data_IF_930291442628
#
_entry.id   IF_930291442628
#
_cell.length_a   1.000
_cell.length_b   1.000
_cell.length_c   1.000
_cell.angle_alpha   90.00
_cell.angle_beta   90.00
_cell.angle_gamma   90.00
#
_symmetry.space_group_name_H-M   'P 1'
#
loop_
_entity.id
_entity.type
_entity.pdbx_description
1 polymer ?
#
# COMPACT_ATOMS: atom_id res chain seq x y z
N UNK A 1 7.76 6.42 21.00
CA UNK A 1 8.73 7.04 20.65
C UNK A 1 7.91 7.63 19.14
N UNK A 2 7.94 8.81 19.27
CA UNK A 2 7.20 9.73 17.72
C UNK A 2 8.33 9.70 16.74
N UNK A 3 7.82 8.89 15.74
CA UNK A 3 8.60 8.21 14.10
C UNK A 3 9.26 9.81 13.86
N UNK A 4 10.51 9.90 13.95
CA UNK A 4 10.86 10.55 12.97
C UNK A 4 11.02 11.31 12.26
N UNK A 5 10.56 12.86 11.87
CA UNK A 5 10.78 13.47 11.07
C UNK A 5 11.67 13.13 9.72
N UNK A 6 11.52 12.87 8.36
CA UNK A 6 12.38 12.72 7.72
C UNK A 6 12.93 10.80 7.00
N UNK A 7 12.02 9.87 7.56
CA UNK A 7 11.99 8.36 7.13
C UNK A 7 11.24 8.79 5.86
N UNK A 8 11.83 7.97 4.58
CA UNK A 8 11.74 7.80 3.26
C UNK A 8 10.81 6.22 2.95
N UNK A 9 9.69 6.35 2.15
CA UNK A 9 9.47 4.89 2.11
C UNK A 9 8.97 4.93 0.39
N UNK A 10 9.36 3.74 -0.19
CA UNK A 10 9.70 3.39 -1.46
C UNK A 10 8.04 2.81 -2.00
N UNK A 11 7.69 3.94 -3.22
CA UNK A 11 6.31 3.44 -3.96
C UNK A 11 7.22 2.34 -5.16
N UNK A 12 6.81 1.21 -4.79
CA UNK A 12 7.58 0.24 -6.27
C UNK A 12 6.18 0.72 -7.76
N UNK A 13 6.88 0.86 -8.47
CA UNK A 13 5.59 1.13 -9.51
C UNK A 13 6.68 1.58 -10.86
N UNK A 14 6.35 1.01 -12.29
CA UNK A 14 6.53 2.04 -13.00
C UNK A 14 5.49 2.15 -13.68
N UNK A 15 4.60 2.99 -13.06
CA UNK A 15 3.35 3.31 -13.94
C UNK A 15 3.30 4.94 -13.52
N UNK A 16 4.03 5.99 -13.93
CA UNK A 16 3.75 7.19 -13.70
C UNK A 16 2.40 7.94 -13.28
N UNK A 17 1.24 7.68 -13.69
CA UNK A 17 0.07 8.01 -13.42
C UNK A 17 -0.58 7.63 -12.02
N UNK A 18 -0.15 6.17 -11.58
CA UNK A 18 -0.57 5.48 -10.20
C UNK A 18 0.68 6.28 -9.04
N UNK A 19 1.62 6.54 -9.10
CA UNK A 19 2.50 7.72 -8.81
C UNK A 19 1.58 9.17 -8.46
N UNK A 20 1.26 9.16 -9.96
CA UNK A 20 0.65 11.09 -9.75
C UNK A 20 -0.45 10.71 -8.55
N UNK A 21 -1.00 9.61 -9.35
CA UNK A 21 -3.20 9.29 -8.13
C UNK A 21 -2.23 9.32 -6.68
N UNK A 22 -1.27 8.00 -6.12
CA UNK A 22 -0.90 7.82 -4.85
C UNK A 22 -0.30 9.17 -4.30
N UNK A 23 0.32 9.88 -4.69
CA UNK A 23 0.88 11.13 -4.35
C UNK A 23 -0.30 12.39 -3.80
N UNK A 24 -1.48 12.36 -4.48
CA UNK A 24 -1.96 13.18 -4.79
C UNK A 24 -3.40 12.64 -3.18
N UNK A 25 -3.64 11.28 -3.32
CA UNK A 25 -4.18 11.28 -2.56
C UNK A 25 -3.73 10.84 -0.79
N UNK A 26 -2.62 10.50 -0.93
CA UNK A 26 -1.40 10.70 0.32
C UNK A 26 -1.21 11.75 1.10
N UNK A 27 -1.30 13.01 0.35
CA UNK A 27 -0.52 14.16 0.13
C UNK A 27 0.13 14.70 1.96
N UNK A 28 0.03 15.84 1.90
CA UNK A 28 0.49 16.65 3.28
C UNK A 28 0.39 15.93 4.52
N UNK A 29 -0.40 14.88 4.45
CA UNK A 29 -1.04 14.15 5.72
C UNK A 29 -0.41 13.07 5.80
N UNK A 30 0.30 12.40 4.81
CA UNK A 30 1.51 10.97 5.02
C UNK A 30 2.65 11.48 5.58
N UNK A 31 2.93 10.78 6.76
CA UNK A 31 4.03 11.26 7.62
C UNK A 31 5.25 10.79 7.39
N UNK A 32 5.31 10.24 5.93
CA UNK A 32 6.60 9.63 5.65
C UNK A 32 6.85 10.61 4.14
N UNK A 33 8.30 10.51 3.32
CA UNK A 33 8.47 11.23 2.51
C UNK A 33 8.66 9.51 1.16
N UNK A 34 7.13 9.40 0.64
CA UNK A 34 6.96 8.91 -0.41
C UNK A 34 8.23 9.14 -1.86
N UNK A 35 9.09 8.03 -2.05
CA UNK A 35 9.95 7.44 -3.18
C UNK A 35 9.69 6.67 -4.37
N UNK A 36 9.17 6.93 -5.52
CA UNK A 36 9.07 6.27 -6.15
C UNK A 36 10.37 5.15 -7.18
N UNK A 37 10.33 4.03 -7.20
CA UNK A 37 11.19 3.61 -7.33
C UNK A 37 11.02 2.47 -8.99
N UNK A 38 11.08 2.05 -9.74
CA UNK A 38 10.71 1.30 -10.31
C UNK A 38 11.98 -0.22 -10.55
N UNK A 39 11.42 -1.35 -9.80
CA UNK A 39 12.37 -2.57 -9.87
C UNK A 39 11.39 -3.64 -10.38
N UNK A 40 11.96 -4.56 -11.07
CA UNK A 40 11.27 -6.05 -11.64
C UNK A 40 11.34 -6.66 -10.37
N UNK A 41 10.00 -7.32 -10.83
CA UNK A 41 9.14 -8.17 -9.22
C UNK A 41 8.05 -8.99 -10.70
N UNK A 42 8.76 -10.42 -10.06
CA UNK A 42 7.81 -11.08 -10.83
C UNK A 42 6.45 -11.15 -10.24
N UNK A 43 5.54 -11.57 -10.96
CA UNK A 43 4.06 -11.79 -11.04
C UNK A 43 3.78 -12.61 -10.33
N UNK A 44 3.38 -12.76 -8.88
CA UNK A 44 3.06 -14.07 -8.71
C UNK A 44 1.56 -15.00 -8.84
N UNK A 45 1.33 -16.26 -8.61
CA UNK A 45 -0.10 -16.38 -8.76
C UNK A 45 -0.59 -17.38 -7.39
N UNK A 46 -1.55 -17.02 -6.65
CA UNK A 46 -2.39 -17.52 -5.84
C UNK A 46 -3.30 -16.67 -5.32
N UNK A 47 -3.92 -16.55 -3.86
CA UNK A 47 -4.68 -15.70 -3.59
C UNK A 47 -4.31 -14.03 -3.70
N UNK A 48 -5.42 -13.01 -3.68
CA UNK A 48 -4.83 -11.53 -3.80
C UNK A 48 -4.19 -11.73 -2.59
N UNK A 49 -3.99 -11.82 -1.47
CA UNK A 49 -3.50 -11.12 -0.16
C UNK A 49 -2.13 -12.11 0.28
N UNK A 50 -1.52 -13.24 -0.56
CA UNK A 50 -0.47 -13.97 -0.73
C UNK A 50 0.18 -13.40 -1.80
N UNK A 51 -0.59 -12.70 -3.14
CA UNK A 51 0.39 -12.15 -3.71
C UNK A 51 0.92 -10.93 -3.39
N UNK A 52 0.48 -10.23 -2.99
CA UNK A 52 0.40 -8.84 -2.42
C UNK A 52 1.99 -8.87 -1.45
N UNK A 53 1.63 -9.71 -0.09
CA UNK A 53 2.71 -10.08 0.48
C UNK A 53 4.18 -10.32 0.38
N UNK A 54 3.67 -11.56 -0.63
CA UNK A 54 4.85 -11.88 -1.63
C UNK A 54 5.32 -10.71 -2.42
N UNK A 55 4.73 -9.76 -3.36
CA UNK A 55 5.31 -8.86 -3.53
C UNK A 55 5.66 -8.16 -2.74
N UNK A 56 5.95 -7.49 -1.67
CA UNK A 56 6.14 -6.29 -0.41
C UNK A 56 7.39 -6.89 -0.11
N UNK A 57 7.61 -8.71 0.02
CA UNK A 57 8.29 -9.43 0.47
C UNK A 57 9.67 -9.10 -0.29
N UNK A 58 9.75 -9.76 -1.02
CA UNK A 58 10.50 -9.30 -2.49
C UNK A 58 11.14 -7.59 -2.65
N UNK A 59 10.13 -6.87 -2.69
CA UNK A 59 10.48 -5.42 -2.85
C UNK A 59 11.06 -4.87 -2.61
N UNK A 60 10.82 -5.66 -0.46
CA UNK A 60 11.78 -5.11 0.73
C UNK A 60 13.17 -5.50 0.74
N UNK A 61 13.55 -6.96 -0.04
CA UNK A 61 14.70 -7.48 0.15
C UNK A 61 15.08 -6.67 -1.34
N UNK A 62 15.01 -6.70 -1.98
CA UNK A 62 15.64 -5.86 -3.08
C UNK A 62 15.99 -4.33 -2.77
N UNK A 63 15.17 -3.82 -1.94
CA UNK A 63 15.55 -1.93 -1.74
C UNK A 63 15.80 -1.56 -0.57
N UNK A 64 16.14 -3.14 0.11
CA UNK A 64 16.89 -3.09 1.46
C UNK A 64 16.04 -1.90 2.51
N UNK A 65 14.90 -1.31 2.60
CA UNK A 65 13.94 -0.73 3.52
C UNK A 65 12.35 -0.69 3.57
N UNK A 66 11.81 0.51 3.86
CA UNK A 66 10.22 0.30 3.92
C UNK A 66 9.56 0.66 2.58
N UNK A 67 8.98 -0.69 1.82
CA UNK A 67 8.24 -0.33 0.49
C UNK A 67 6.89 -0.13 0.66
N UNK A 68 6.28 0.67 -0.25
CA UNK A 68 5.17 0.27 -0.67
C UNK A 68 4.50 -0.27 -2.05
N UNK A 69 3.71 -1.72 -1.63
CA UNK A 69 3.53 -2.15 -3.31
C UNK A 69 2.16 -1.93 -3.57
N UNK A 70 1.36 -2.29 -4.51
CA UNK A 70 0.14 -2.27 -5.28
C UNK A 70 -0.31 -3.38 -6.48
N UNK A 71 -0.91 -3.56 -5.87
CA UNK A 71 -1.87 -4.98 -6.24
C UNK A 71 -3.54 -4.50 -6.74
N UNK A 72 -4.19 -4.89 -8.14
CA UNK A 72 -5.42 -4.55 -8.03
C UNK A 72 -5.71 -6.01 -8.72
N UNK A 73 -6.97 -6.32 -8.00
CA UNK A 73 -7.95 -7.35 -8.64
C UNK A 73 -9.21 -7.24 -9.64
N UNK A 74 -9.78 -7.58 -10.36
CA UNK A 74 -11.24 -7.47 -10.69
C UNK A 74 -11.99 -8.62 -10.40
N UNK A 75 -12.71 -8.77 -9.19
CA UNK A 75 -13.13 -9.83 -8.71
C UNK A 75 -14.94 -10.28 -8.99
N UNK A 76 -15.44 -11.12 -10.39
CA UNK A 76 -16.71 -11.37 -10.38
C UNK A 76 -17.43 -12.54 -9.36
N UNK A 77 -18.27 -12.18 -8.50
CA UNK A 77 -19.20 -13.12 -7.95
C UNK A 77 -19.48 -14.12 -8.38
N UNK A 78 -19.90 -13.76 -9.70
CA UNK A 78 -20.79 -14.92 -10.10
C UNK A 78 -20.04 -16.02 -11.03
N UNK A 79 -18.11 -15.58 -11.15
CA UNK A 79 -17.17 -16.47 -11.45
C UNK A 79 -16.28 -16.79 -9.92
N UNK A 80 -16.69 -17.00 -9.07
CA UNK A 80 -16.25 -17.39 -7.98
C UNK A 80 -15.11 -16.07 -7.26
N UNK A 81 -14.93 -14.88 -7.59
CA UNK A 81 -13.62 -14.12 -7.80
C UNK A 81 -13.15 -14.30 -8.74
N UNK A 82 -12.90 -14.54 -10.14
CA UNK A 82 -12.13 -14.53 -10.61
C UNK A 82 -12.76 -13.57 -12.08
N UNK A 83 -11.59 -12.71 -12.34
CA UNK A 83 -10.40 -13.40 -12.96
C UNK A 83 -9.22 -13.13 -11.74
N UNK A 84 -9.96 -12.30 -10.80
CA UNK A 84 -8.81 -11.99 -9.18
C UNK A 84 -8.15 -11.22 -10.12
N UNK A 85 -6.95 -11.95 -9.44
CA UNK A 85 -5.17 -11.30 -10.00
C UNK A 85 -4.67 -11.47 -10.76
N UNK A 86 -5.92 -12.42 -11.60
CA UNK A 86 -4.57 -12.86 -12.76
C UNK A 86 -5.42 -11.66 -13.91
N UNK A 87 -6.44 -10.60 -13.75
CA UNK A 87 -6.79 -9.64 -15.28
C UNK A 87 -5.59 -9.36 -15.72
N UNK A 88 -5.66 -9.62 -16.61
CA UNK A 88 -4.44 -9.34 -17.46
C UNK A 88 -4.89 -8.52 -18.75
N UNK A 89 -6.50 -8.25 -18.03
CA UNK A 89 -7.54 -7.01 -19.54
C UNK A 89 -6.93 -6.06 -19.09
N UNK A 90 -6.73 -5.19 -20.18
CA UNK A 90 -6.64 -3.77 -19.95
C UNK A 90 -7.69 -3.44 -20.69
N UNK A 91 -8.31 -2.80 -19.41
CA UNK A 91 -9.78 -2.20 -19.63
C UNK A 91 -8.94 -0.18 -19.68
N UNK A 92 -9.47 0.07 -20.49
CA UNK A 92 -9.36 1.37 -20.45
C UNK A 92 -9.35 2.39 -19.29
N UNK A 93 -7.84 3.28 -19.83
CA UNK A 93 -7.01 3.27 -18.52
C UNK A 93 -8.92 4.81 -17.59
N UNK A 94 -9.42 4.86 -18.17
CA UNK A 94 -11.02 5.86 -18.09
C UNK A 94 -11.54 5.08 -16.56
N UNK A 95 -11.96 3.70 -17.22
CA UNK A 95 -12.80 2.63 -17.14
C UNK A 95 -12.22 2.37 -15.27
N UNK A 96 -10.55 1.78 -15.70
CA UNK A 96 -10.04 1.70 -14.22
C UNK A 96 -10.30 2.70 -13.24
N UNK A 97 -9.88 3.78 -14.00
CA UNK A 97 -9.97 5.08 -12.78
C UNK A 97 -11.22 5.63 -12.41
N UNK A 98 -12.08 4.92 -12.76
CA UNK A 98 -13.52 4.84 -12.08
C UNK A 98 -14.05 4.04 -11.37
N UNK A 99 -13.75 2.31 -11.33
CA UNK A 99 -13.67 1.36 -10.63
C UNK A 99 -12.84 0.97 -9.24
N UNK A 100 -11.38 1.73 -9.45
CA UNK A 100 -10.28 1.60 -8.55
C UNK A 100 -10.49 1.84 -7.23
N UNK A 101 -10.10 0.87 -6.69
CA UNK A 101 -10.35 1.46 -4.94
C UNK A 101 -9.48 2.36 -4.17
N UNK A 102 -8.34 2.07 -5.25
CA UNK A 102 -6.99 2.64 -4.38
C UNK A 102 -7.34 4.19 -3.65
N UNK A 103 -8.34 5.04 -4.24
CA UNK A 103 -8.55 6.44 -3.03
C UNK A 103 -8.59 5.72 -1.95
N UNK A 104 -9.70 4.71 -1.45
CA UNK A 104 -10.16 4.17 -0.63
C UNK A 104 -9.21 3.30 0.74
N UNK A 105 -8.41 2.63 -0.29
CA UNK A 105 -7.52 1.99 0.75
C UNK A 105 -6.31 3.06 1.41
N UNK A 106 -5.33 3.83 0.13
CA UNK A 106 -4.56 4.56 0.18
C UNK A 106 -5.09 5.74 1.41
N UNK A 107 -6.25 6.13 1.39
CA UNK A 107 -6.30 7.29 2.29
C UNK A 107 -6.77 6.74 3.78
N UNK A 108 -7.46 5.63 3.85
CA UNK A 108 -7.44 4.55 5.07
C UNK A 108 -6.06 4.59 5.91
N UNK A 109 -5.11 3.51 4.86
CA UNK A 109 -3.72 3.73 5.13
C UNK A 109 -3.10 5.08 5.71
N UNK A 110 -3.12 6.25 5.12
CA UNK A 110 -2.96 7.63 5.13
C UNK A 110 -3.03 7.80 6.72
N UNK A 111 -4.74 8.14 7.20
CA UNK A 111 -5.40 7.92 7.77
C UNK A 111 -4.63 7.28 9.50
N UNK A 112 -4.36 5.92 9.05
CA UNK A 112 -3.33 5.17 10.27
C UNK A 112 -2.18 5.81 10.33
N UNK A 113 -1.75 5.62 9.86
CA UNK A 113 -0.02 6.46 9.94
C UNK A 113 -0.37 7.75 10.74
N UNK A 114 -1.23 8.33 9.83
CA UNK A 114 -1.46 10.34 10.85
C UNK A 114 -2.02 9.80 12.06
N UNK A 115 -2.57 9.10 12.72
CA UNK A 115 -2.89 9.09 13.79
C UNK A 115 -2.08 8.09 15.00
N UNK A 116 -1.35 7.42 14.51
CA UNK A 116 -0.22 6.49 15.33
C UNK A 116 1.04 7.32 15.77
N UNK A 117 0.96 8.33 14.70
CA UNK A 117 1.93 9.54 15.33
C UNK A 117 1.71 10.39 16.20
N UNK A 118 0.62 10.38 17.02
CA UNK A 118 0.17 11.19 17.91
C UNK A 118 0.07 10.36 19.32
N UNK A 119 0.36 9.12 18.88
CA UNK A 119 0.34 8.01 20.37
C UNK A 119 1.70 8.20 20.72
N UNK A 120 2.27 8.72 21.74
CA UNK A 120 2.87 8.21 22.65
C UNK A 120 2.65 7.06 23.15
N UNK A 121 3.94 6.32 24.02
CA UNK A 121 3.40 5.28 24.70
C UNK A 121 3.38 5.64 26.40
N UNK A 122 2.30 5.68 26.47
CA UNK A 122 1.65 6.06 27.95
C UNK A 122 1.95 4.46 28.49
N UNK A 123 2.95 4.73 29.98
CA UNK A 123 3.42 3.54 30.37
C UNK A 123 1.87 2.99 31.05
N UNK A 124 1.85 2.22 30.54
CA UNK A 124 1.11 1.05 31.31
C UNK A 124 1.53 0.91 33.09
N UNK A 125 1.57 1.97 33.25
CA UNK A 125 1.45 1.51 35.25
C UNK A 125 0.09 0.25 35.64
N UNK A 126 1.06 -0.72 36.12
CA UNK A 126 0.19 -2.01 36.90
C UNK A 126 0.12 -1.31 37.80
N UNK A 127 -1.30 -1.63 38.17
CA UNK A 127 -1.97 -1.02 39.62
C UNK A 127 -2.12 -2.54 40.05
N UNK A 128 -0.74 -2.32 41.14
CA UNK A 128 -0.58 -3.49 42.28
C UNK A 128 -1.82 -3.23 43.09
N UNK A 129 -2.79 -4.12 43.03
CA UNK A 129 -3.44 -4.24 44.20
C UNK A 129 -2.93 -5.52 45.46
N UNK A 130 -3.52 -5.16 46.62
CA UNK A 130 -3.36 -5.41 47.70
C UNK A 130 -4.20 -6.72 47.99
#
# INVERSE_FOLDING_TARGET
>A
MAAPAGRSVVFVTGNAKKLEEVIQILGDRFPYKLVSKKIDLPEYQGEPDEISIQKCKEAAQQIDGPVIVEDTCLCFKALGGLPGPYIYAELPKEVKNTISHRYRALAAMSEHFSQNNNTSPQEKKKKQED
#
